data_IF_767724622477
#
_entry.id   IF_767724622477
#
_cell.length_a   1.000
_cell.length_b   1.000
_cell.length_c   1.000
_cell.angle_alpha   90.00
_cell.angle_beta   90.00
_cell.angle_gamma   90.00
#
_symmetry.space_group_name_H-M   'P 1'
#
loop_
_entity.id
_entity.type
_entity.pdbx_description
1 polymer ?
#
# COMPACT_ATOMS: atom_id res chain seq x y z
N UNK A 1 36.07 63.31 -20.87
CA UNK A 1 35.99 61.81 -21.23
C UNK A 1 36.30 60.86 -19.87
N UNK A 2 34.70 60.36 -19.21
CA UNK A 2 34.61 59.83 -18.21
C UNK A 2 33.94 57.82 -18.72
N UNK A 3 34.96 57.47 -18.34
CA UNK A 3 34.22 56.07 -18.66
C UNK A 3 33.36 55.66 -17.46
N UNK A 4 32.53 54.83 -17.92
CA UNK A 4 31.55 54.21 -17.44
C UNK A 4 31.96 52.55 -17.09
N UNK A 5 32.02 52.14 -16.29
CA UNK A 5 32.05 50.20 -15.74
C UNK A 5 30.89 49.93 -15.69
N UNK A 6 30.41 49.53 -16.29
CA UNK A 6 29.10 48.32 -16.28
C UNK A 6 29.79 47.15 -15.31
N UNK A 7 29.24 46.79 -14.21
CA UNK A 7 29.38 46.08 -13.30
C UNK A 7 27.94 44.65 -14.06
N UNK A 8 28.53 43.66 -14.11
CA UNK A 8 27.60 42.53 -14.47
C UNK A 8 27.09 42.50 -13.02
N UNK A 9 26.52 42.11 -12.43
CA UNK A 9 25.65 41.52 -11.88
C UNK A 9 24.96 40.25 -11.78
N UNK A 10 25.72 39.06 -11.45
CA UNK A 10 25.48 37.71 -11.55
C UNK A 10 23.92 37.52 -10.59
N UNK A 11 22.64 37.35 -11.07
CA UNK A 11 21.97 37.05 -10.21
C UNK A 11 21.82 35.78 -10.53
N UNK A 12 22.50 35.08 -8.93
CA UNK A 12 22.08 33.92 -8.76
C UNK A 12 20.61 33.43 -8.76
N UNK A 13 20.11 32.89 -10.02
CA UNK A 13 18.70 31.59 -9.46
C UNK A 13 18.72 30.92 -8.28
N UNK A 14 17.64 31.36 -7.39
CA UNK A 14 18.06 29.85 -6.90
C UNK A 14 17.62 28.83 -6.91
N UNK A 15 18.99 27.83 -7.05
CA UNK A 15 19.02 26.46 -7.64
C UNK A 15 17.56 26.10 -6.48
N UNK A 16 16.46 25.50 -6.94
CA UNK A 16 15.76 24.78 -6.17
C UNK A 16 16.20 23.18 -6.59
N UNK A 17 16.55 23.11 -4.90
CA UNK A 17 16.57 21.71 -4.80
C UNK A 17 15.66 20.67 -5.53
N UNK A 18 15.66 19.73 -6.34
CA UNK A 18 15.33 18.84 -6.49
C UNK A 18 14.92 18.08 -5.51
N UNK A 19 13.56 18.41 -5.13
CA UNK A 19 12.83 17.32 -4.13
C UNK A 19 12.73 15.69 -4.81
N UNK A 20 14.06 14.84 -4.56
CA UNK A 20 13.75 13.59 -4.93
C UNK A 20 12.65 13.02 -5.07
N UNK A 21 11.80 12.96 -5.92
CA UNK A 21 10.78 12.07 -5.85
C UNK A 21 10.74 10.81 -4.55
N UNK A 22 9.92 10.72 -3.53
CA UNK A 22 9.53 10.12 -2.87
C UNK A 22 8.99 8.79 -3.02
N UNK A 23 8.00 8.68 -4.28
CA UNK A 23 7.83 8.02 -5.04
C UNK A 23 8.59 6.89 -5.99
N UNK A 24 9.24 5.90 -5.32
CA UNK A 24 9.92 5.05 -5.77
C UNK A 24 9.53 4.94 -8.00
N UNK A 25 10.66 5.60 -8.24
CA UNK A 25 10.83 5.12 -9.59
C UNK A 25 10.84 3.77 -9.90
N UNK A 26 10.11 3.89 -11.43
CA UNK A 26 10.61 2.70 -11.78
C UNK A 26 11.81 1.74 -11.73
N UNK A 27 12.07 0.63 -11.68
CA UNK A 27 13.59 -0.24 -11.82
C UNK A 27 13.39 -1.26 -13.15
N UNK A 28 14.48 -0.77 -13.98
CA UNK A 28 14.58 -1.68 -15.13
C UNK A 28 15.64 -2.67 -14.26
N UNK A 29 14.96 -3.94 -14.13
CA UNK A 29 15.89 -4.84 -14.12
C UNK A 29 15.63 -6.14 -15.97
N UNK A 30 16.88 -7.51 -15.75
CA UNK A 30 16.35 -7.95 -16.77
C UNK A 30 15.32 -8.81 -16.91
N UNK A 31 14.79 -8.54 -18.35
CA UNK A 31 13.73 -9.38 -18.60
C UNK A 31 12.22 -8.71 -18.03
N UNK A 32 12.50 -7.50 -17.53
CA UNK A 32 11.45 -6.86 -17.18
C UNK A 32 10.71 -6.22 -17.75
N UNK A 33 9.39 -5.73 -17.89
CA UNK A 33 9.03 -4.24 -18.58
C UNK A 33 8.62 -3.32 -16.85
N UNK A 34 8.82 -2.31 -16.99
CA UNK A 34 8.67 -1.68 -15.97
C UNK A 34 7.39 -1.02 -15.94
N UNK A 35 6.64 -0.85 -15.06
CA UNK A 35 5.39 0.73 -14.61
C UNK A 35 6.08 1.22 -13.19
N UNK A 36 5.45 2.35 -13.92
CA UNK A 36 5.94 3.47 -12.75
C UNK A 36 4.76 3.96 -12.55
N UNK A 37 4.63 4.46 -11.20
CA UNK A 37 4.08 5.05 -10.31
C UNK A 37 4.18 6.59 -11.01
N UNK A 38 4.22 6.93 -12.00
CA UNK A 38 4.08 8.19 -12.45
C UNK A 38 3.62 9.97 -11.35
N UNK A 39 2.89 8.90 -10.45
CA UNK A 39 1.91 10.00 -9.16
C UNK A 39 3.25 11.00 -8.73
N UNK A 40 3.32 12.02 -8.82
CA UNK A 40 3.49 13.24 -7.27
C UNK A 40 3.55 12.83 -6.14
N UNK A 41 4.32 12.62 -5.45
CA UNK A 41 4.03 12.25 -3.71
C UNK A 41 2.85 13.61 -3.43
N UNK A 42 2.52 14.49 -3.54
CA UNK A 42 2.08 15.84 -2.63
C UNK A 42 0.71 15.49 -3.70
N UNK A 43 0.63 14.50 -4.82
CA UNK A 43 -1.19 14.37 -5.39
C UNK A 43 -1.37 13.02 -5.11
N UNK A 44 -0.72 12.04 -4.08
CA UNK A 44 -1.41 11.10 -3.59
C UNK A 44 -2.81 11.30 -2.94
N UNK A 45 -2.83 11.98 -1.73
CA UNK A 45 -4.23 12.23 -0.95
C UNK A 45 -5.07 13.38 -1.71
N UNK A 46 -5.93 12.78 -1.39
CA UNK A 46 -7.22 14.18 -1.81
C UNK A 46 -7.15 15.82 -1.30
N UNK A 47 -6.55 16.87 -2.17
CA UNK A 47 -6.56 18.21 -1.56
C UNK A 47 -7.06 18.75 -0.27
N UNK A 48 -7.98 18.27 -0.24
CA UNK A 48 -9.01 18.72 0.77
C UNK A 48 -9.70 17.79 1.24
N UNK A 49 -10.58 18.08 2.78
CA UNK A 49 -11.37 16.72 3.67
C UNK A 49 -12.72 16.66 2.95
N UNK A 50 -12.64 15.34 2.81
CA UNK A 50 -13.95 14.96 2.68
C UNK A 50 -15.30 15.62 3.01
N UNK A 51 -16.32 16.02 2.68
CA UNK A 51 -17.23 16.63 3.62
C UNK A 51 -17.68 15.39 4.39
N UNK A 52 -18.31 16.01 5.62
CA UNK A 52 -19.24 15.57 7.09
C UNK A 52 -20.18 14.88 6.01
N UNK A 53 -21.05 13.88 6.99
CA UNK A 53 -22.24 13.26 6.86
C UNK A 53 -22.70 13.87 7.83
N UNK A 54 -24.09 14.09 7.29
CA UNK A 54 -25.36 14.43 8.47
C UNK A 54 -25.15 13.27 9.59
N UNK A 55 -25.82 14.17 11.10
CA UNK A 55 -25.83 13.67 11.84
C UNK A 55 -25.24 14.15 13.51
N UNK A 56 -25.41 13.18 14.57
CA UNK A 56 -24.93 13.96 15.93
C UNK A 56 -23.18 14.17 15.56
N UNK A 57 -23.05 15.28 16.87
CA UNK A 57 -21.35 15.62 16.81
C UNK A 57 -20.67 14.10 17.34
N UNK A 58 -21.32 13.51 18.27
CA UNK A 58 -20.50 12.03 18.65
C UNK A 58 -21.32 10.89 18.06
N UNK A 59 -20.52 10.13 17.83
CA UNK A 59 -20.99 8.96 17.10
C UNK A 59 -20.88 7.47 17.23
N UNK A 60 -21.33 6.99 17.98
CA UNK A 60 -21.19 5.13 17.54
C UNK A 60 -20.66 4.77 16.32
N UNK A 61 -19.49 4.05 16.83
CA UNK A 61 -18.43 3.36 15.52
C UNK A 61 -18.15 1.99 16.20
N UNK A 62 -18.88 0.95 15.15
CA UNK A 62 -18.61 -0.18 15.40
C UNK A 62 -17.23 -1.01 15.40
N UNK A 63 -16.42 -1.78 16.10
CA UNK A 63 -15.03 -2.21 16.07
C UNK A 63 -15.50 -3.60 15.76
N UNK A 64 -14.58 -4.02 14.75
CA UNK A 64 -14.21 -5.43 14.38
C UNK A 64 -14.27 -6.58 14.82
N UNK A 65 -14.72 -7.36 14.88
CA UNK A 65 -14.90 -8.78 16.12
C UNK A 65 -13.81 -9.24 16.06
N UNK A 66 -12.88 -9.59 16.81
CA UNK A 66 -11.64 -10.39 16.18
C UNK A 66 -11.40 -11.76 17.53
N UNK A 67 -10.63 -12.29 17.59
CA UNK A 67 -10.16 -13.32 18.99
C UNK A 67 -10.29 -13.05 19.80
N UNK A 68 -10.92 -14.25 21.16
CA UNK A 68 -11.44 -13.72 22.34
C UNK A 68 -10.35 -13.63 22.86
N UNK A 69 -10.60 -12.32 23.10
CA UNK A 69 -9.01 -11.33 24.26
C UNK A 69 -9.40 -10.42 25.52
N UNK A 70 -8.98 -10.60 26.80
CA UNK A 70 -9.34 -10.31 27.80
C UNK A 70 -8.89 -8.97 28.90
N UNK A 71 -9.37 -7.91 28.84
CA UNK A 71 -10.79 -7.65 28.54
C UNK A 71 -11.00 -7.41 26.99
N UNK A 72 -12.38 -8.38 26.72
CA UNK A 72 -12.85 -7.97 25.33
C UNK A 72 -13.31 -6.35 24.78
N UNK A 73 -12.86 -6.23 23.79
CA UNK A 73 -12.72 -4.99 22.86
C UNK A 73 -14.50 -4.65 22.61
N UNK A 74 -15.11 -3.29 23.56
CA UNK A 74 -16.18 -3.38 23.04
C UNK A 74 -16.80 -3.21 21.57
N UNK A 75 -17.73 -3.43 21.23
CA UNK A 75 -18.58 -3.91 20.06
C UNK A 75 -18.49 -2.74 19.41
N UNK A 76 -19.10 -1.43 20.19
CA UNK A 76 -18.88 0.34 19.61
C UNK A 76 -17.80 0.89 20.80
N UNK A 77 -17.38 2.27 19.59
CA UNK A 77 -17.05 3.56 20.56
C UNK A 77 -17.52 4.13 20.45
N UNK A 78 -17.73 5.17 21.05
CA UNK A 78 -18.34 6.56 20.99
C UNK A 78 -17.11 7.54 20.51
N UNK A 79 -17.11 8.29 19.30
CA UNK A 79 -16.14 9.15 18.80
C UNK A 79 -16.40 10.71 18.43
N UNK A 80 -15.72 11.69 18.24
CA UNK A 80 -16.26 13.19 17.77
C UNK A 80 -16.10 12.67 16.05
N UNK A 81 -17.74 13.20 15.74
CA UNK A 81 -17.74 12.84 14.46
C UNK A 81 -16.54 13.60 13.35
N UNK A 82 -15.61 14.54 13.58
CA UNK A 82 -14.90 15.58 13.11
C UNK A 82 -13.44 15.47 14.40
N UNK A 83 -12.73 13.88 13.99
CA UNK A 83 -11.85 14.52 14.70
C UNK A 83 -10.78 15.32 14.20
N UNK A 84 -9.90 16.34 15.21
CA UNK A 84 -8.74 16.72 14.55
C UNK A 84 -7.19 16.17 14.95
N UNK A 85 -7.13 15.39 15.86
CA UNK A 85 -5.75 15.01 15.89
C UNK A 85 -6.00 13.12 15.90
N UNK A 86 -5.58 12.70 14.97
CA UNK A 86 -6.04 10.97 14.63
C UNK A 86 -4.26 10.50 14.67
N UNK A 87 -4.31 9.39 14.98
CA UNK A 87 -2.86 8.50 15.23
C UNK A 87 -3.71 7.02 14.70
N UNK A 88 -3.04 6.65 13.09
CA UNK A 88 -3.21 5.83 13.02
C UNK A 88 -1.97 4.62 13.02
N UNK A 89 -2.75 3.26 13.20
CA UNK A 89 -1.49 1.92 13.36
C UNK A 89 -1.40 1.18 12.95
N UNK A 90 -1.69 1.87 10.98
CA UNK A 90 -1.94 0.77 10.43
C UNK A 90 -1.92 1.15 8.91
N UNK A 91 -1.19 0.88 7.72
CA UNK A 91 -0.72 1.59 6.75
C UNK A 91 -1.80 1.41 5.64
N UNK A 92 -3.28 0.22 5.84
CA UNK A 92 -4.04 0.75 5.34
C UNK A 92 -5.41 2.24 5.77
N UNK A 93 -4.90 2.56 6.88
CA UNK A 93 -6.08 3.34 7.75
C UNK A 93 -5.28 4.82 7.13
N UNK A 94 -4.16 4.99 7.48
CA UNK A 94 -3.04 6.14 6.43
C UNK A 94 -3.59 6.41 5.31
N UNK A 95 -3.53 4.85 4.68
CA UNK A 95 -4.42 5.13 2.75
C UNK A 95 -5.71 5.76 3.23
N UNK A 96 -6.37 5.25 4.06
CA UNK A 96 -8.11 5.43 3.82
C UNK A 96 -8.16 7.23 4.24
N UNK A 97 -7.15 7.35 5.40
CA UNK A 97 -7.29 9.02 5.57
C UNK A 97 -7.11 9.92 4.78
N UNK A 98 -5.23 9.21 3.65
CA UNK A 98 -5.18 10.26 2.70
C UNK A 98 -6.40 10.50 1.86
N UNK A 99 -6.85 9.24 1.43
CA UNK A 99 -7.79 9.49 0.01
C UNK A 99 -9.21 10.06 0.99
N UNK A 100 -9.53 10.54 2.15
CA UNK A 100 -10.51 11.05 2.64
C UNK A 100 -9.99 12.89 2.79
N UNK A 101 -8.80 12.99 2.70
CA UNK A 101 -8.18 14.28 2.67
C UNK A 101 -7.96 14.57 3.94
N UNK A 102 -7.81 13.64 4.14
CA UNK A 102 -7.57 13.86 6.44
C UNK A 102 -6.21 13.80 7.03
N UNK A 103 -4.87 13.75 6.33
CA UNK A 103 -3.41 13.42 6.07
C UNK A 103 -3.05 15.16 6.61
N UNK A 104 -3.67 15.85 6.75
CA UNK A 104 -3.43 16.92 7.87
C UNK A 104 -3.45 17.12 9.12
N UNK A 105 -5.10 15.57 9.49
CA UNK A 105 -4.94 15.45 11.22
C UNK A 105 -4.34 14.52 11.26
N UNK A 106 -3.70 13.83 10.91
CA UNK A 106 -2.78 12.78 11.39
C UNK A 106 -1.43 13.12 12.10
N UNK A 107 -1.36 13.22 13.63
CA UNK A 107 -0.55 13.72 14.10
C UNK A 107 0.60 12.54 14.48
N UNK A 108 0.59 11.43 14.41
CA UNK A 108 1.57 10.20 14.71
C UNK A 108 0.84 8.46 13.85
N UNK A 109 1.60 8.22 13.00
CA UNK A 109 1.35 6.76 12.68
C UNK A 109 2.45 6.15 13.12
N UNK A 110 2.22 4.58 13.09
CA UNK A 110 2.52 3.38 13.10
C UNK A 110 3.68 3.15 11.79
N UNK A 111 4.84 2.76 12.27
CA UNK A 111 5.92 2.31 10.90
C UNK A 111 5.93 0.92 10.72
N UNK A 112 5.59 0.62 8.80
CA UNK A 112 5.15 -0.84 8.64
C UNK A 112 6.52 -1.81 9.13
N UNK A 113 6.67 -3.04 10.09
CA UNK A 113 6.96 -3.56 10.10
C UNK A 113 8.46 -3.78 9.23
N UNK A 114 9.41 -3.64 9.65
CA UNK A 114 10.60 -3.61 9.21
C UNK A 114 11.16 -2.62 8.26
N UNK A 115 10.42 -1.81 8.41
CA UNK A 115 10.37 -0.03 7.64
C UNK A 115 11.07 1.21 8.50
N UNK A 116 12.15 1.50 8.08
CA UNK A 116 12.40 2.87 9.26
C UNK A 116 11.58 4.05 8.60
N UNK A 117 10.51 4.30 7.72
CA UNK A 117 9.69 5.17 7.02
C UNK A 117 8.58 5.02 7.07
N UNK A 118 7.45 5.91 7.11
CA UNK A 118 6.56 5.81 6.59
C UNK A 118 6.09 5.62 5.48
N UNK A 119 5.31 5.22 4.73
CA UNK A 119 5.29 4.89 2.89
C UNK A 119 5.13 6.44 2.36
N UNK A 120 5.90 5.99 1.67
CA UNK A 120 6.40 6.81 0.27
C UNK A 120 5.27 7.61 -0.53
N UNK A 121 4.00 6.47 -0.90
CA UNK A 121 3.71 6.66 -2.00
C UNK A 121 1.94 7.29 -2.01
N UNK A 122 2.13 7.24 -0.47
CA UNK A 122 0.94 8.14 0.02
C UNK A 122 1.32 10.18 0.37
N UNK A 123 2.31 10.69 -0.25
CA UNK A 123 2.93 11.46 -0.03
C UNK A 123 3.60 12.43 1.52
N UNK A 124 4.24 13.33 0.81
CA UNK A 124 5.06 13.61 1.80
C UNK A 124 4.45 14.33 2.83
N UNK A 125 3.24 14.46 3.04
CA UNK A 125 2.75 14.88 4.41
C UNK A 125 2.50 13.68 5.60
N UNK A 126 2.23 12.82 4.65
CA UNK A 126 2.29 11.56 5.65
C UNK A 126 3.51 10.33 5.87
N UNK A 127 4.69 10.58 4.48
CA UNK A 127 5.88 10.73 4.96
C UNK A 127 6.25 11.17 5.91
N UNK A 128 6.38 12.43 6.01
CA UNK A 128 7.38 13.14 7.26
C UNK A 128 6.54 13.05 8.93
N UNK A 129 5.75 12.19 8.73
CA UNK A 129 4.86 12.04 10.30
C UNK A 129 5.89 11.04 11.24
N UNK A 130 5.69 11.61 12.59
CA UNK A 130 6.08 11.32 13.28
C UNK A 130 6.05 9.55 13.76
N UNK A 131 6.68 8.72 14.15
CA UNK A 131 6.63 7.57 14.59
C UNK A 131 6.04 7.09 15.74
N UNK A 132 4.77 6.48 15.52
CA UNK A 132 4.15 5.76 16.54
C UNK A 132 4.35 4.20 17.38
N UNK A 133 5.58 3.82 17.03
CA UNK A 133 6.13 2.48 17.11
C UNK A 133 6.05 1.90 15.51
N UNK A 134 5.87 0.60 15.78
CA UNK A 134 5.72 -0.18 14.96
C UNK A 134 3.78 -0.67 14.68
N UNK A 135 3.69 -1.24 13.60
CA UNK A 135 2.40 -1.69 13.52
C UNK A 135 2.14 -2.84 14.33
N UNK A 136 2.93 -3.84 14.74
CA UNK A 136 3.10 -4.71 15.44
C UNK A 136 3.50 -4.51 17.28
N UNK A 137 4.29 -3.18 16.86
CA UNK A 137 4.63 -2.87 18.75
C UNK A 137 4.61 -1.34 18.65
N UNK A 138 3.38 -0.97 19.03
CA UNK A 138 3.41 0.34 18.84
C UNK A 138 3.70 0.92 20.13
N UNK A 139 4.16 2.47 20.35
CA UNK A 139 4.81 2.98 21.03
C UNK A 139 3.59 4.10 21.82
N UNK A 140 3.36 3.51 23.20
CA UNK A 140 2.19 3.99 23.47
C UNK A 140 2.55 5.61 24.49
N UNK A 141 3.89 5.59 24.80
CA UNK A 141 4.18 6.87 24.87
C UNK A 141 4.23 7.75 23.82
N UNK A 142 4.68 7.56 22.73
CA UNK A 142 4.68 8.34 21.65
C UNK A 142 3.12 8.82 21.11
N UNK A 143 2.47 8.21 21.42
CA UNK A 143 1.20 7.90 20.83
C UNK A 143 0.43 9.04 22.40
N UNK A 144 0.73 8.92 23.17
CA UNK A 144 0.06 9.75 24.28
C UNK A 144 0.65 11.19 24.44
N UNK A 145 2.13 11.44 23.96
CA UNK A 145 2.59 12.44 23.84
C UNK A 145 2.38 13.53 22.16
N UNK A 146 1.27 12.35 21.19
CA UNK A 146 0.62 13.12 20.16
C UNK A 146 -0.69 13.70 20.62
N UNK A 147 -1.01 13.44 22.08
CA UNK A 147 -2.36 13.82 22.21
C UNK A 147 -3.47 14.00 21.25
N UNK A 148 -3.76 12.52 20.87
CA UNK A 148 -4.52 12.54 20.17
C UNK A 148 -6.57 12.73 20.45
N UNK A 149 -7.13 12.92 19.49
CA UNK A 149 -8.47 12.41 19.59
C UNK A 149 -9.36 11.64 19.22
N UNK A 150 -8.94 10.96 18.48
CA UNK A 150 -9.04 9.85 17.83
C UNK A 150 -8.02 8.33 17.21
N UNK A 151 -7.86 7.43 17.60
CA UNK A 151 -6.78 6.62 17.56
C UNK A 151 -7.38 4.92 17.18
N UNK A 152 -7.24 4.98 15.27
CA UNK A 152 -7.58 4.12 14.47
C UNK A 152 -6.03 3.04 14.92
N UNK A 153 -6.53 1.60 15.12
CA UNK A 153 -6.16 0.53 15.31
C UNK A 153 -6.71 -0.95 14.66
N UNK A 154 -6.19 -2.03 14.70
CA UNK A 154 -6.76 -3.30 14.13
C UNK A 154 -6.50 -4.33 14.86
N UNK A 155 -7.62 -5.29 15.27
CA UNK A 155 -8.32 -6.25 15.67
C UNK A 155 -7.04 -7.29 15.51
N UNK A 156 -6.93 -7.09 14.22
CA UNK A 156 -5.74 -8.01 13.74
C UNK A 156 -4.37 -8.16 14.05
N UNK A 157 -4.02 -7.00 14.44
CA UNK A 157 -2.35 -6.62 14.19
C UNK A 157 -2.21 -6.82 16.15
N UNK A 158 -2.86 -5.62 16.41
CA UNK A 158 -2.25 -5.39 18.33
C UNK A 158 -3.99 -5.73 19.27
N UNK A 159 -4.91 -6.22 19.20
CA UNK A 159 -5.95 -6.72 19.91
C UNK A 159 -5.85 -6.22 21.31
N UNK A 160 -4.83 -6.74 21.94
CA UNK A 160 -4.40 -6.84 23.22
C UNK A 160 -4.01 -5.24 24.22
N UNK A 161 -3.21 -4.75 23.03
CA UNK A 161 -3.14 -3.21 23.40
C UNK A 161 -4.38 -2.12 23.54
N UNK A 162 -5.61 -2.92 23.23
CA UNK A 162 -7.20 -1.75 22.57
C UNK A 162 -7.08 -1.60 24.40
N UNK A 163 -7.02 -1.68 25.49
CA UNK A 163 -7.15 -1.18 26.47
C UNK A 163 -6.34 -0.12 27.05
N UNK A 164 -5.41 -0.16 27.02
CA UNK A 164 -3.96 1.16 26.93
C UNK A 164 -4.36 1.88 25.89
N UNK A 165 -4.55 1.43 24.76
CA UNK A 165 -4.93 2.70 23.89
C UNK A 165 -5.93 3.52 23.72
N UNK A 166 -7.34 2.85 24.38
CA UNK A 166 -8.25 3.41 25.03
C UNK A 166 -8.39 4.15 25.86
N UNK A 167 -7.48 3.77 26.98
CA UNK A 167 -6.81 5.13 28.14
C UNK A 167 -6.43 6.01 27.61
N UNK A 168 -5.88 6.60 26.84
CA UNK A 168 -5.27 7.57 25.88
C UNK A 168 -6.39 8.40 25.48
N UNK A 169 -7.39 7.91 24.36
CA UNK A 169 -7.92 8.52 23.51
C UNK A 169 -9.22 7.93 23.16
N UNK A 170 -10.26 8.16 22.55
CA UNK A 170 -10.88 7.01 21.96
C UNK A 170 -10.63 6.12 20.28
N UNK A 171 -10.64 4.82 20.35
CA UNK A 171 -9.97 4.24 19.72
C UNK A 171 -11.04 3.22 19.39
N UNK A 172 -10.86 3.07 17.91
CA UNK A 172 -11.66 2.17 16.48
C UNK A 172 -10.88 1.07 15.80
N UNK A 173 -11.08 -0.16 16.39
CA UNK A 173 -10.56 -0.86 15.70
C UNK A 173 -11.29 -1.64 14.63
N UNK A 174 -10.07 -1.34 13.65
CA UNK A 174 -10.55 -2.12 11.99
C UNK A 174 -10.46 -3.56 12.14
N UNK A 175 -10.63 -4.20 11.24
CA UNK A 175 -10.21 -5.62 10.53
C UNK A 175 -8.73 -6.24 10.70
N UNK A 176 -8.75 -7.10 9.74
CA UNK A 176 -7.50 -7.22 9.52
C UNK A 176 -7.26 -6.66 7.92
N UNK A 177 -5.88 -6.06 7.99
CA UNK A 177 -5.68 -5.29 6.55
C UNK A 177 -5.33 -6.29 5.57
N UNK A 178 -5.93 -6.28 4.37
CA UNK A 178 -5.72 -6.84 3.21
C UNK A 178 -6.72 -7.37 2.13
N UNK A 179 -7.02 -8.34 2.14
CA UNK A 179 -8.14 -8.60 1.49
C UNK A 179 -10.15 -8.19 1.95
N UNK A 180 -10.19 -7.31 3.33
CA UNK A 180 -11.11 -6.76 3.65
C UNK A 180 -10.87 -5.03 3.60
N UNK A 181 -9.47 -4.58 3.04
CA UNK A 181 -9.45 -3.24 2.69
C UNK A 181 -10.99 -2.13 2.90
N UNK A 182 -11.49 -2.47 2.13
CA UNK A 182 -12.86 -1.90 1.37
C UNK A 182 -13.77 -1.85 2.48
N UNK A 183 -13.84 -3.13 3.87
CA UNK A 183 -14.67 -2.72 5.11
C UNK A 183 -13.38 -2.10 5.95
N UNK A 184 -12.24 -2.04 6.15
CA UNK A 184 -11.77 -1.02 6.75
C UNK A 184 -11.56 0.52 6.35
N UNK A 185 -11.75 0.28 4.86
CA UNK A 185 -12.22 2.30 4.84
C UNK A 185 -13.35 2.55 5.04
N UNK A 186 -14.26 1.51 4.96
CA UNK A 186 -15.31 2.15 5.89
C UNK A 186 -15.46 2.34 7.14
N UNK A 187 -14.70 1.82 8.24
CA UNK A 187 -14.66 1.92 9.42
C UNK A 187 -13.69 3.00 9.74
N UNK A 188 -12.94 3.41 8.86
CA UNK A 188 -12.17 4.89 8.79
C UNK A 188 -12.77 6.42 8.49
N UNK A 189 -14.07 6.13 7.61
CA UNK A 189 -15.10 6.50 6.94
C UNK A 189 -16.17 7.18 8.47
N UNK A 190 -16.37 6.16 8.81
CA UNK A 190 -17.29 5.91 10.41
C UNK A 190 -16.84 6.54 10.98
N UNK A 191 -15.54 6.33 11.62
CA UNK A 191 -14.65 7.14 12.87
C UNK A 191 -14.67 8.63 12.84
N UNK A 192 -14.55 8.99 11.56
CA UNK A 192 -14.35 9.98 11.07
C UNK A 192 -15.45 11.33 10.47
N UNK A 193 -16.44 10.32 10.55
CA UNK A 193 -17.86 11.07 10.22
C UNK A 193 -17.91 11.26 8.77
N UNK A 194 -17.10 10.40 7.86
CA UNK A 194 -16.99 10.70 6.17
C UNK A 194 -17.38 8.99 5.66
N UNK A 195 -18.45 8.54 6.01
CA UNK A 195 -18.87 7.37 5.47
C UNK A 195 -19.25 7.31 4.43
N UNK A 196 -20.14 8.24 3.98
CA UNK A 196 -20.58 8.41 2.65
C UNK A 196 -19.60 8.18 1.76
N UNK A 197 -18.23 9.17 1.92
CA UNK A 197 -17.51 9.47 1.04
C UNK A 197 -16.85 8.23 0.92
N UNK A 198 -16.35 7.64 2.05
CA UNK A 198 -15.69 6.48 1.76
C UNK A 198 -16.44 5.11 0.94
N UNK A 199 -18.17 4.92 1.09
CA UNK A 199 -18.43 4.37 0.01
C UNK A 199 -18.45 4.91 -1.35
N UNK A 200 -18.64 6.09 -1.77
CA UNK A 200 -18.59 6.77 -2.78
C UNK A 200 -16.69 6.51 -3.44
N UNK A 201 -15.83 6.42 -2.76
CA UNK A 201 -14.53 6.32 -2.93
C UNK A 201 -14.54 4.61 -3.22
N UNK A 202 -15.31 3.55 -3.03
CA UNK A 202 -15.39 2.61 -3.03
C UNK A 202 -16.31 1.89 -4.41
N UNK A 203 -17.49 2.95 -4.49
CA UNK A 203 -18.11 2.66 -5.50
C UNK A 203 -17.40 3.24 -6.87
N UNK A 204 -16.56 4.22 -7.03
CA UNK A 204 -15.61 4.49 -8.12
C UNK A 204 -14.95 3.73 -8.37
N UNK A 205 -13.80 3.46 -7.21
CA UNK A 205 -12.78 2.24 -7.58
C UNK A 205 -14.17 0.66 -8.27
N UNK A 206 -14.63 0.55 -7.61
CA UNK A 206 -15.27 -1.24 -8.85
C UNK A 206 -15.85 -0.52 -10.15
N UNK A 207 -15.98 0.82 -10.54
CA UNK A 207 -16.81 1.27 -11.74
C UNK A 207 -15.09 1.38 -12.76
N UNK A 208 -14.08 1.69 -11.64
CA UNK A 208 -12.99 1.84 -12.72
C UNK A 208 -12.13 0.86 -12.79
N UNK A 209 -12.15 -0.34 -11.93
CA UNK A 209 -11.98 -1.69 -11.77
C UNK A 209 -12.41 -2.44 -12.74
N UNK A 210 -13.76 -2.32 -13.00
CA UNK A 210 -14.52 -3.17 -14.04
C UNK A 210 -14.18 -2.75 -15.47
N UNK A 211 -14.64 -1.03 -15.82
CA UNK A 211 -13.91 -0.49 -16.46
C UNK A 211 -12.56 -0.89 -17.56
N UNK A 212 -11.76 -0.92 -16.74
CA UNK A 212 -10.23 -1.30 -16.71
C UNK A 212 -10.06 -2.74 -17.27
N UNK A 213 -10.60 -3.75 -16.38
CA UNK A 213 -10.82 -5.12 -16.69
C UNK A 213 -11.18 -5.19 -18.35
N UNK A 214 -12.71 -4.62 -18.53
CA UNK A 214 -13.61 -4.65 -19.98
C UNK A 214 -12.68 -4.08 -21.25
N UNK A 215 -11.61 -3.02 -20.87
CA UNK A 215 -11.17 -2.20 -21.91
C UNK A 215 -10.09 -3.00 -22.66
N UNK A 216 -9.35 -4.02 -21.19
CA UNK A 216 -8.08 -4.32 -21.66
C UNK A 216 -8.24 -6.07 -21.54
N UNK A 217 -9.37 -6.62 -21.75
CA UNK A 217 -9.49 -8.03 -21.84
C UNK A 217 -9.07 -8.54 -20.63
N UNK A 218 -9.27 -8.14 -19.55
CA UNK A 218 -8.62 -8.79 -18.44
C UNK A 218 -8.40 -10.44 -18.29
N UNK A 219 -9.90 -10.81 -18.66
CA UNK A 219 -10.74 -11.85 -17.96
C UNK A 219 -9.86 -13.13 -18.89
N UNK A 220 -9.11 -12.60 -19.86
CA UNK A 220 -8.37 -13.89 -20.64
C UNK A 220 -6.89 -13.72 -20.42
N UNK A 221 -6.35 -13.22 -18.92
CA UNK A 221 -4.64 -13.44 -18.28
C UNK A 221 -4.83 -13.69 -17.12
N UNK A 222 -4.08 -14.70 -17.05
CA UNK A 222 -3.69 -15.04 -15.64
C UNK A 222 -2.57 -14.95 -14.81
N UNK A 223 -2.61 -13.48 -14.05
CA UNK A 223 -1.35 -12.79 -13.91
C UNK A 223 -0.64 -13.32 -12.13
N UNK A 224 0.23 -13.93 -12.25
CA UNK A 224 1.11 -14.38 -11.04
C UNK A 224 1.48 -13.16 -10.23
N UNK A 225 1.66 -13.34 -8.91
CA UNK A 225 2.07 -12.14 -7.96
C UNK A 225 3.35 -12.79 -7.42
N UNK A 226 4.21 -12.05 -7.63
CA UNK A 226 5.40 -12.37 -6.81
C UNK A 226 6.41 -10.99 -6.30
N UNK A 227 7.43 -11.32 -5.37
CA UNK A 227 7.76 -10.49 -4.44
C UNK A 227 9.29 -11.15 -3.81
N UNK A 228 10.05 -10.97 -4.76
CA UNK A 228 11.69 -11.26 -3.96
C UNK A 228 12.05 -9.93 -2.86
N UNK A 229 12.14 -11.09 -1.89
CA UNK A 229 12.69 -11.07 -0.58
C UNK A 229 14.77 -10.99 -0.66
N UNK A 230 15.33 -10.89 0.02
CA UNK A 230 16.96 -11.12 -0.02
C UNK A 230 17.12 -12.43 0.08
N UNK A 231 16.67 -13.41 0.74
CA UNK A 231 16.80 -15.04 0.06
C UNK A 231 16.04 -15.68 -0.26
N UNK A 232 14.79 -15.09 -0.60
CA UNK A 232 13.61 -15.73 -0.89
C UNK A 232 12.87 -15.38 -2.38
N UNK A 233 12.04 -16.01 -3.10
CA UNK A 233 11.15 -15.71 -4.28
C UNK A 233 9.72 -16.00 -3.89
N UNK A 234 8.64 -14.98 -2.98
CA UNK A 234 7.41 -15.58 -2.51
C UNK A 234 6.02 -15.10 -3.75
N UNK A 235 5.54 -16.21 -4.15
CA UNK A 235 4.50 -16.26 -4.91
C UNK A 235 3.41 -16.28 -4.16
N UNK A 236 2.81 -15.21 -3.93
CA UNK A 236 1.23 -15.06 -3.52
C UNK A 236 -0.03 -16.40 -4.20
N UNK A 237 -0.76 -16.43 -2.96
CA UNK A 237 -1.93 -16.71 -3.22
C UNK A 237 -2.78 -15.90 -3.59
N UNK A 238 -4.43 -16.28 -3.56
CA UNK A 238 -5.43 -15.15 -3.86
C UNK A 238 -6.03 -13.92 -2.50
N UNK A 239 -5.98 -14.93 -1.26
CA UNK A 239 -6.02 -14.49 0.25
C UNK A 239 -5.39 -13.25 0.42
N UNK A 240 -5.19 -12.24 -0.66
CA UNK A 240 -4.18 -11.05 0.30
C UNK A 240 -5.52 -9.85 -0.64
N UNK A 241 -4.63 -8.63 -0.64
CA UNK A 241 -4.60 -7.28 -0.96
C UNK A 241 -4.73 -7.19 -2.49
N UNK A 242 -3.42 -7.43 -3.08
CA UNK A 242 -3.07 -7.46 -4.18
C UNK A 242 -4.47 -8.61 -5.46
N UNK A 243 -4.60 -9.56 -4.35
CA UNK A 243 -5.24 -10.85 -5.39
C UNK A 243 -6.66 -10.34 -5.13
N UNK A 244 -7.23 -9.29 -4.23
CA UNK A 244 -8.86 -8.81 -4.22
C UNK A 244 -8.74 -8.11 -5.25
N UNK A 245 -7.79 -6.91 -5.35
CA UNK A 245 -8.05 -5.99 -6.72
C UNK A 245 -7.88 -6.66 -8.23
N UNK A 246 -7.18 -7.85 -7.97
CA UNK A 246 -6.91 -8.48 -9.66
C UNK A 246 -8.25 -8.98 -9.49
N UNK A 247 -8.77 -9.59 -8.78
CA UNK A 247 -10.05 -9.81 -8.67
C UNK A 247 -11.61 -9.13 -9.17
N UNK A 248 -11.19 -7.93 -8.62
CA UNK A 248 -12.04 -6.40 -9.13
C UNK A 248 -11.78 -6.11 -10.64
N UNK A 249 -10.55 -6.07 -11.03
CA UNK A 249 -10.56 -6.47 -12.52
C UNK A 249 -10.69 -7.25 -13.29
N UNK A 250 -11.00 -8.19 -12.74
CA UNK A 250 -11.73 -9.59 -13.73
C UNK A 250 -10.36 -10.33 -14.17
N UNK A 251 -9.35 -10.21 -13.49
CA UNK A 251 -7.76 -10.64 -14.25
C UNK A 251 -7.69 -12.11 -12.89
N UNK A 252 -7.79 -13.74 -13.98
CA UNK A 252 -7.24 -14.43 -13.16
C UNK A 252 -6.21 -14.71 -12.66
N UNK A 253 -6.58 -15.84 -11.82
CA UNK A 253 -4.76 -16.54 -11.03
C UNK A 253 -4.20 -17.69 -11.85
N UNK A 254 -3.21 -18.09 -11.96
CA UNK A 254 -2.81 -18.97 -12.35
C UNK A 254 -3.42 -20.06 -11.06
N UNK A 255 -3.33 -21.75 -11.78
CA UNK A 255 -4.25 -22.64 -10.46
C UNK A 255 -3.27 -23.42 -9.37
N UNK A 256 -1.83 -22.90 -9.95
CA UNK A 256 -1.00 -23.49 -8.66
C UNK A 256 -1.08 -21.84 -7.89
N UNK A 257 -1.67 -20.85 -8.03
CA UNK A 257 -1.85 -19.67 -6.78
C UNK A 257 -3.23 -19.21 -6.53
N UNK A 258 -4.25 -20.48 -6.90
CA UNK A 258 -5.77 -20.49 -6.46
C UNK A 258 -5.53 -21.11 -4.97
N UNK A 259 -4.31 -20.79 -3.99
CA UNK A 259 -4.45 -20.97 -2.50
C UNK A 259 -5.10 -20.03 -1.73
N UNK A 260 -5.44 -20.28 -0.97
CA UNK A 260 -6.33 -19.23 0.47
C UNK A 260 -5.98 -19.73 1.79
N UNK A 261 -5.28 -20.86 2.07
CA UNK A 261 -4.84 -21.31 3.36
C UNK A 261 -3.65 -21.00 3.80
N UNK A 262 -3.28 -20.30 2.96
CA UNK A 262 -1.35 -19.51 3.15
C UNK A 262 -1.64 -18.16 2.64
N UNK A 263 -0.68 -16.80 3.06
CA UNK A 263 -0.41 -15.80 2.22
C UNK A 263 0.48 -15.93 0.83
N UNK A 264 1.67 -17.22 1.11
CA UNK A 264 2.62 -16.77 -0.20
C UNK A 264 3.13 -18.81 -0.20
N UNK A 265 3.38 -19.05 -1.20
CA UNK A 265 4.91 -19.80 -1.05
C UNK A 265 6.55 -19.08 -1.37
N UNK A 266 6.91 -20.21 -1.08
CA UNK A 266 8.33 -19.32 -0.50
C UNK A 266 9.41 -20.45 -1.59
N UNK A 267 10.22 -19.89 -2.54
CA UNK A 267 11.23 -20.33 -3.47
C UNK A 267 12.64 -19.78 -2.71
N UNK A 268 13.79 -20.93 -2.38
CA UNK A 268 14.88 -19.95 -2.29
C UNK A 268 15.72 -19.22 -3.54
N UNK A 269 16.19 -18.23 -3.77
CA UNK A 269 16.97 -17.50 -4.61
C UNK A 269 18.61 -16.79 -4.21
N UNK A 270 18.90 -17.93 -3.10
CA UNK A 270 20.35 -17.44 -2.72
C UNK A 270 21.06 -17.96 -3.54
N UNK A 271 22.74 -18.03 -3.86
CA UNK A 271 23.20 -18.23 -4.50
C UNK A 271 23.75 -19.66 -4.61
N UNK A 272 23.47 -20.30 -3.65
CA UNK A 272 23.36 -21.83 -3.74
C UNK A 272 22.26 -22.57 -4.22
N UNK A 273 20.56 -21.54 -3.96
CA UNK A 273 19.43 -22.01 -4.73
C UNK A 273 19.86 -21.96 -6.11
N UNK A 274 20.28 -20.80 -6.08
CA UNK A 274 20.69 -20.53 -8.35
C UNK A 274 21.40 -21.81 -8.47
N UNK A 275 22.15 -22.34 -8.09
CA UNK A 275 23.33 -23.06 -8.85
C UNK A 275 23.00 -24.40 -8.69
N UNK A 276 21.60 -24.98 -7.50
CA UNK A 276 20.81 -25.98 -7.44
C UNK A 276 20.26 -25.77 -8.74
N UNK A 277 19.81 -24.88 -9.36
CA UNK A 277 18.44 -24.95 -10.53
C UNK A 277 17.06 -25.00 -9.83
N UNK A 278 16.89 -23.86 -9.08
CA UNK A 278 15.34 -23.80 -8.38
C UNK A 278 14.11 -23.97 -8.99
N UNK A 279 12.94 -24.25 -8.64
CA UNK A 279 11.89 -24.81 -9.49
C UNK A 279 10.88 -23.82 -9.23
N UNK A 280 10.70 -23.21 -10.26
CA UNK A 280 10.38 -21.18 -10.18
C UNK A 280 8.62 -21.74 -10.60
N UNK A 281 8.19 -22.88 -11.20
CA UNK A 281 6.95 -22.50 -11.40
C UNK A 281 5.84 -22.69 -10.75
N UNK A 282 5.67 -22.08 -9.85
CA UNK A 282 4.92 -21.96 -8.75
C UNK A 282 4.62 -20.62 -9.46
N UNK A 283 5.66 -19.60 -9.93
CA UNK A 283 5.37 -18.18 -10.39
C UNK A 283 4.86 -18.52 -12.43
N UNK A 284 4.36 -19.30 -12.63
CA UNK A 284 4.15 -19.23 -14.05
C UNK A 284 2.51 -18.77 -13.83
N UNK A 285 2.75 -18.02 -15.45
CA UNK A 285 1.38 -17.42 -15.49
C UNK A 285 1.25 -16.26 -17.14
N UNK A 286 0.58 -15.91 -17.62
CA UNK A 286 0.59 -15.29 -18.62
C UNK A 286 1.51 -14.02 -18.51
N UNK A 287 1.30 -13.20 -17.20
CA UNK A 287 1.99 -12.19 -16.65
C UNK A 287 2.57 -12.32 -15.29
N UNK A 288 4.06 -11.81 -15.16
CA UNK A 288 4.35 -11.73 -13.89
C UNK A 288 4.19 -10.43 -12.98
N UNK A 289 3.53 -9.45 -12.36
CA UNK A 289 4.32 -9.09 -11.47
C UNK A 289 4.86 -8.90 -10.24
N UNK A 290 6.17 -8.24 -10.68
CA UNK A 290 7.12 -8.56 -9.43
C UNK A 290 7.76 -7.44 -8.38
N UNK A 291 7.93 -7.42 -7.51
CA UNK A 291 7.72 -6.31 -6.60
C UNK A 291 9.20 -7.07 -5.71
N UNK A 292 9.94 -5.94 -4.92
CA UNK A 292 11.01 -6.38 -4.14
C UNK A 292 11.01 -5.54 -2.55
N UNK A 293 10.77 -6.58 -1.84
CA UNK A 293 10.72 -6.21 -0.47
C UNK A 293 11.70 -5.29 0.24
N UNK A 294 13.16 -5.30 -0.68
CA UNK A 294 14.25 -4.70 0.42
C UNK A 294 14.99 -3.87 -0.85
N UNK A 295 15.95 -3.40 -1.13
CA UNK A 295 17.22 -2.81 -2.27
C UNK A 295 18.01 -3.90 -2.26
N UNK A 296 18.44 -4.73 -1.23
CA UNK A 296 18.87 -5.69 -1.52
C UNK A 296 18.48 -6.71 -2.52
N UNK A 297 17.13 -6.97 -2.18
CA UNK A 297 16.06 -7.80 -2.96
C UNK A 297 16.37 -7.38 -4.46
N UNK A 298 16.45 -6.10 -4.85
CA UNK A 298 16.12 -5.19 -6.27
C UNK A 298 17.16 -5.53 -6.92
N UNK A 299 18.70 -5.51 -6.04
CA UNK A 299 20.23 -5.82 -6.51
C UNK A 299 20.35 -7.31 -7.13
N UNK A 300 19.50 -7.84 -6.09
CA UNK A 300 19.92 -9.34 -6.45
C UNK A 300 18.67 -9.98 -7.95
N UNK A 301 17.57 -9.19 -8.09
CA UNK A 301 16.43 -9.31 -9.28
C UNK A 301 17.48 -9.99 -10.39
N UNK A 302 18.18 -8.67 -11.34
CA UNK A 302 18.74 -9.44 -12.25
C UNK A 302 19.39 -10.74 -12.28
N UNK A 303 20.23 -11.11 -11.32
CA UNK A 303 20.68 -12.72 -10.98
C UNK A 303 19.54 -13.45 -11.43
N UNK A 304 18.45 -14.00 -10.64
CA UNK A 304 17.82 -14.38 -10.54
C UNK A 304 16.57 -14.55 -11.53
N UNK A 305 16.13 -13.37 -12.17
CA UNK A 305 16.12 -13.01 -13.83
C UNK A 305 16.85 -13.82 -14.56
N UNK A 306 17.97 -13.35 -15.02
CA UNK A 306 18.88 -13.77 -15.62
C UNK A 306 19.31 -15.95 -15.21
N UNK A 307 18.67 -16.37 -14.22
CA UNK A 307 18.93 -17.46 -13.89
C UNK A 307 18.12 -18.29 -15.55
N UNK A 308 18.31 -19.88 -15.89
CA UNK A 308 17.85 -20.29 -16.78
C UNK A 308 16.52 -20.86 -16.48
N UNK A 309 16.26 -21.10 -14.82
CA UNK A 309 15.13 -21.21 -14.29
C UNK A 309 14.26 -20.34 -14.71
N UNK A 310 14.37 -18.90 -14.25
CA UNK A 310 13.85 -17.91 -14.64
C UNK A 310 13.29 -18.08 -16.44
N UNK A 311 13.97 -18.43 -16.64
CA UNK A 311 13.96 -18.00 -18.34
C UNK A 311 13.36 -18.53 -19.05
N UNK A 312 12.87 -19.56 -18.33
CA UNK A 312 11.58 -21.23 -18.56
C UNK A 312 10.45 -20.36 -18.82
N UNK A 313 10.13 -19.98 -17.73
CA UNK A 313 9.01 -18.97 -17.48
C UNK A 313 7.98 -18.44 -18.63
N UNK A 314 6.91 -18.99 -18.57
CA UNK A 314 6.19 -18.39 -20.39
C UNK A 314 6.45 -16.76 -20.47
N UNK A 315 5.66 -16.14 -18.79
CA UNK A 315 6.05 -14.20 -18.93
C UNK A 315 7.08 -14.02 -19.30
N UNK A 316 8.36 -14.81 -19.37
CA UNK A 316 9.61 -14.47 -19.31
C UNK A 316 10.25 -14.71 -20.41
N UNK A 317 9.72 -15.29 -21.60
CA UNK A 317 9.74 -15.99 -22.79
C UNK A 317 8.83 -14.61 -23.37
N UNK A 318 7.70 -14.46 -23.03
CA UNK A 318 6.96 -13.21 -23.72
C UNK A 318 7.02 -11.87 -23.85
N UNK A 319 8.05 -11.10 -22.48
CA UNK A 319 8.39 -10.55 -22.33
C UNK A 319 7.28 -9.59 -21.15
N UNK A 320 6.47 -10.42 -20.88
CA UNK A 320 5.80 -9.77 -19.75
C UNK A 320 5.71 -9.86 -18.32
N UNK A 321 6.89 -9.44 -17.89
CA UNK A 321 7.22 -9.09 -16.83
C UNK A 321 7.44 -7.92 -15.76
N UNK A 322 6.99 -7.61 -15.20
CA UNK A 322 6.69 -5.92 -14.81
C UNK A 322 7.18 -5.91 -13.24
N UNK A 323 8.21 -4.68 -13.45
CA UNK A 323 8.48 -4.68 -12.00
C UNK A 323 7.38 -3.64 -11.41
N UNK A 324 6.74 -3.59 -10.23
CA UNK A 324 5.51 -2.92 -9.51
C UNK A 324 6.24 -2.60 -8.35
N UNK A 325 5.69 -1.23 -7.92
CA UNK A 325 6.09 -0.57 -6.80
C UNK A 325 5.36 -1.50 -5.55
N UNK A 326 6.66 -1.94 -4.13
CA UNK A 326 6.49 -2.89 -3.14
C UNK A 326 5.22 -2.29 -2.48
N UNK A 327 5.29 -0.93 -2.00
CA UNK A 327 4.21 -0.03 -1.24
C UNK A 327 2.82 -0.20 -1.38
N UNK A 328 3.10 -0.27 -3.09
CA UNK A 328 1.44 -0.34 -3.64
C UNK A 328 0.84 -1.87 -3.74
N UNK A 329 1.90 -2.66 -4.06
CA UNK A 329 1.45 -4.44 -4.22
C UNK A 329 1.24 -4.67 -2.98
N UNK A 330 2.56 -4.74 -2.09
CA UNK A 330 2.49 -5.23 -0.85
C UNK A 330 1.66 -4.92 -0.01
N UNK A 331 2.14 -3.58 0.92
CA UNK A 331 1.61 -2.83 1.89
C UNK A 331 1.07 -1.95 2.18
N UNK A 332 0.84 -1.55 1.23
CA UNK A 332 -0.37 -0.36 0.70
C UNK A 332 -1.72 -0.70 1.27
N UNK A 333 -2.18 -2.03 1.21
CA UNK A 333 -3.05 -2.26 1.82
C UNK A 333 -4.94 -1.29 1.70
N UNK A 334 -4.60 -0.21 1.10
CA UNK A 334 -5.81 0.67 1.06
C UNK A 334 -6.15 0.96 -0.75
N UNK A 335 -7.24 1.92 -0.68
CA UNK A 335 -7.80 2.35 -1.50
C UNK A 335 -6.70 2.96 -2.68
N UNK A 336 -6.03 4.01 -2.13
CA UNK A 336 -4.88 4.41 -2.97
C UNK A 336 -4.02 4.14 -3.39
N UNK A 337 -3.51 2.80 -2.50
CA UNK A 337 -2.39 1.46 -3.23
C UNK A 337 -3.33 0.92 -4.65
N UNK A 338 -4.58 0.41 -4.18
CA UNK A 338 -5.52 -0.66 -4.87
C UNK A 338 -5.85 0.49 -6.34
N UNK A 339 -5.71 1.63 -6.19
CA UNK A 339 -5.85 2.40 -7.72
C UNK A 339 -4.69 2.49 -8.32
N UNK A 340 -3.69 2.45 -7.66
CA UNK A 340 -2.06 2.06 -8.19
C UNK A 340 -2.16 0.51 -8.62
N UNK A 341 -2.37 -0.04 -8.64
CA UNK A 341 -2.41 -1.77 -8.80
C UNK A 341 -3.71 -1.22 -10.07
N UNK A 342 -4.85 -1.05 -9.99
CA UNK A 342 -5.39 -1.06 -10.91
C UNK A 342 -4.88 -0.01 -12.78
N UNK A 343 -4.18 0.83 -12.14
CA UNK A 343 -3.27 1.87 -13.31
C UNK A 343 -2.48 1.01 -13.55
N UNK A 344 -2.02 0.05 -12.48
CA UNK A 344 -0.78 -0.75 -13.41
C UNK A 344 -1.50 -2.22 -14.49
N UNK A 345 -2.12 -2.81 -14.09
CA UNK A 345 -2.88 -3.11 -15.05
C UNK A 345 -3.76 -3.06 -16.23
N UNK A 346 -3.67 -1.65 -16.52
CA UNK A 346 -3.71 -1.14 -17.83
C UNK A 346 -3.12 -1.72 -19.02
N UNK A 347 -1.90 -2.58 -18.41
CA UNK A 347 -1.04 -3.54 -19.62
C UNK A 347 -1.15 -4.57 -19.83
N UNK A 348 -2.35 -4.99 -18.89
CA UNK A 348 -2.00 -6.85 -18.40
C UNK A 348 -2.27 -7.31 -19.95
N UNK A 349 -2.96 -6.93 -21.36
CA UNK A 349 -2.84 -7.39 -22.13
C UNK A 349 -2.15 -6.92 -23.55
N UNK A 350 -0.81 -6.11 -23.07
CA UNK A 350 -0.18 -5.63 -24.06
C UNK A 350 0.55 -6.20 -24.85
N UNK A 351 1.07 -6.17 -25.83
CA UNK A 351 1.49 -7.18 -27.29
C UNK A 351 2.58 -7.56 -26.76
N UNK A 352 2.64 -8.92 -27.04
CA UNK A 352 3.89 -9.58 -26.91
C UNK A 352 4.80 -8.83 -28.25
N UNK A 353 6.45 -8.30 -27.30
CA UNK A 353 7.38 -8.15 -28.20
C UNK A 353 8.28 -9.06 -28.67
#
# INVERSE_FOLDING_TARGET
>A
MALIVAGCGSSGEPTTATQGSIITSTTRVASAGVLGNDRRPDESCAPDPAPLDDGPPDREVRNATGHAITPPIPETTVVRADPQRIVALAGDQLDALCALGLQSRVVAAALPDGSPDQPSYLGTAIHDLPAAGTRSDPDLEAIRSARPDLILGSVALTPEDHPALAAIAPTVFSGAPGVAWKDDLRTVGAATGRLDAANRLIDDFERTADKTGADHDAAHFQASVVQFTDTTMRVFGTDNFAGSVLADVGVDRPPAQRFSDKPYVEVGITDEDLANSPDFTAAEGDLIYVSFATAEARERAPKVMGSDAWKRLSANRDNRVFAVNNEIWQTGEGIVAARGIVADLRLVNAPIN
#
